data_IF_282063127690
#
_entry.id   IF_282063127690
#
_cell.length_a   1.000
_cell.length_b   1.000
_cell.length_c   1.000
_cell.angle_alpha   90.00
_cell.angle_beta   90.00
_cell.angle_gamma   90.00
#
_symmetry.space_group_name_H-M   'P 1'
#
loop_
_entity.id
_entity.type
_entity.pdbx_description
1 polymer ?
#
# COMPACT_ATOMS: atom_id res chain seq x y z
N UNK A 1 6.22 -10.49 11.73
CA UNK A 1 6.43 -8.92 12.04
C UNK A 1 7.23 -8.32 10.82
N UNK A 2 6.63 -7.65 10.10
CA UNK A 2 5.96 -6.15 10.73
C UNK A 2 4.34 -6.10 10.39
N UNK A 3 3.78 -5.22 11.45
CA UNK A 3 2.60 -5.02 11.70
C UNK A 3 2.41 -3.81 11.60
N UNK A 4 1.05 -3.21 10.50
CA UNK A 4 0.44 -1.88 11.28
C UNK A 4 -0.91 -1.97 11.46
N UNK A 5 -1.26 -1.50 12.30
CA UNK A 5 -2.85 -1.26 13.22
C UNK A 5 -2.82 0.14 12.89
N UNK A 6 -4.29 0.03 12.57
CA UNK A 6 -4.81 1.18 12.49
C UNK A 6 -5.78 1.17 13.67
N UNK A 7 -5.93 1.44 15.02
CA UNK A 7 -6.51 1.62 16.05
C UNK A 7 -6.52 3.25 15.90
N UNK A 8 -7.50 4.10 15.79
CA UNK A 8 -7.93 5.21 16.35
C UNK A 8 -8.50 5.56 17.28
N UNK A 9 -8.22 5.03 18.58
CA UNK A 9 -9.53 5.18 19.72
C UNK A 9 -9.07 7.11 20.20
N UNK A 10 -9.87 7.87 20.10
CA UNK A 10 -9.65 9.04 21.02
C UNK A 10 -11.17 9.30 21.24
N UNK A 11 -10.68 8.98 22.75
CA UNK A 11 -11.78 9.61 23.54
C UNK A 11 -11.24 11.41 23.91
N UNK A 12 -11.88 12.03 23.35
CA UNK A 12 -11.78 13.43 23.81
C UNK A 12 -12.46 14.60 22.99
N UNK A 13 -14.12 14.96 22.54
CA UNK A 13 -14.71 15.84 22.53
C UNK A 13 -14.54 16.38 20.79
N UNK A 14 -15.90 16.98 20.89
CA UNK A 14 -16.36 17.55 19.82
C UNK A 14 -17.30 16.35 18.09
N UNK A 15 -18.05 15.78 17.96
CA UNK A 15 -19.39 15.99 17.52
C UNK A 15 -18.77 15.67 15.91
N UNK A 16 -18.76 14.63 15.90
CA UNK A 16 -18.99 13.49 14.15
C UNK A 16 -19.19 12.20 15.03
N UNK A 17 -19.87 11.41 14.17
CA UNK A 17 -19.53 9.82 13.70
C UNK A 17 -18.71 9.39 13.72
N UNK A 18 -18.20 8.70 14.60
CA UNK A 18 -16.62 7.74 13.88
C UNK A 18 -17.10 6.80 13.32
N UNK A 19 -16.22 6.54 12.02
CA UNK A 19 -16.77 5.15 11.26
C UNK A 19 -15.32 3.99 11.97
N UNK A 20 -16.07 2.96 12.76
CA UNK A 20 -15.23 2.13 12.81
C UNK A 20 -14.64 1.15 11.86
N UNK A 21 -13.72 0.86 11.69
CA UNK A 21 -13.25 -0.01 10.20
C UNK A 21 -12.57 -1.10 10.52
N UNK A 22 -13.43 -2.30 11.01
CA UNK A 22 -12.74 -3.49 11.03
C UNK A 22 -11.79 -4.21 9.93
N UNK A 23 -10.60 -4.15 10.63
CA UNK A 23 -9.53 -4.41 9.76
C UNK A 23 -9.65 -6.15 9.93
N UNK A 24 -10.08 -6.84 9.17
CA UNK A 24 -10.01 -9.02 8.74
C UNK A 24 -8.85 -9.50 8.71
N UNK A 25 -7.96 -10.38 8.76
CA UNK A 25 -6.77 -11.13 9.05
C UNK A 25 -7.52 -11.94 9.15
N UNK A 26 -6.90 -13.19 7.92
CA UNK A 26 -7.69 -14.20 7.76
C UNK A 26 -7.56 -15.22 8.79
N UNK A 27 -6.53 -15.49 9.11
CA UNK A 27 -6.02 -16.20 10.88
C UNK A 27 -6.12 -15.70 12.04
N UNK A 28 -6.74 -14.33 11.92
CA UNK A 28 -6.93 -13.99 13.28
C UNK A 28 -7.87 -12.71 13.66
N UNK A 29 -8.99 -12.99 14.48
CA UNK A 29 -9.76 -14.28 14.41
C UNK A 29 -10.92 -14.77 13.21
N UNK A 30 -11.77 -16.28 13.61
CA UNK A 30 -12.58 -16.69 12.89
C UNK A 30 -13.67 -15.59 12.33
N UNK A 31 -13.66 -15.22 11.09
CA UNK A 31 -15.06 -14.80 10.63
C UNK A 31 -16.51 -15.01 11.99
N UNK A 32 -16.69 -16.20 12.60
CA UNK A 32 -17.63 -16.15 13.11
C UNK A 32 -17.69 -15.36 14.45
N UNK A 33 -16.38 -15.01 14.64
CA UNK A 33 -15.91 -14.18 15.76
C UNK A 33 -16.28 -12.94 16.01
N UNK A 34 -16.18 -12.25 15.05
CA UNK A 34 -16.51 -11.04 14.63
C UNK A 34 -18.02 -9.91 15.05
N UNK A 35 -17.72 -9.35 15.74
CA UNK A 35 -18.69 -8.85 16.33
C UNK A 35 -19.45 -7.72 15.71
N UNK A 36 -20.65 -7.59 14.67
CA UNK A 36 -21.30 -7.48 14.07
C UNK A 36 -21.73 -5.52 13.77
N UNK A 37 -21.94 -5.33 15.20
CA UNK A 37 -21.71 -3.99 16.14
C UNK A 37 -20.52 -3.17 16.10
N UNK A 38 -19.49 -3.92 15.79
CA UNK A 38 -18.44 -2.90 16.20
C UNK A 38 -17.83 -2.34 14.41
N UNK A 39 -18.13 -2.91 13.57
CA UNK A 39 -17.74 -2.68 12.11
C UNK A 39 -18.94 -1.98 11.47
N UNK A 40 -18.34 -0.68 10.52
CA UNK A 40 -18.92 0.13 9.50
C UNK A 40 -18.86 -0.41 8.50
N UNK A 41 -17.19 -0.97 8.24
CA UNK A 41 -16.76 -1.83 6.76
C UNK A 41 -15.64 -2.65 7.06
N UNK A 42 -15.64 -3.38 6.25
CA UNK A 42 -14.70 -4.98 6.40
C UNK A 42 -13.72 -4.24 4.82
N UNK A 43 -12.33 -4.16 5.76
CA UNK A 43 -11.16 -3.98 4.56
C UNK A 43 -10.85 -5.58 4.91
N UNK A 44 -10.39 -6.41 3.80
CA UNK A 44 -9.43 -7.19 3.65
C UNK A 44 -7.93 -7.17 3.43
N UNK A 45 -6.89 -7.54 3.82
CA UNK A 45 -5.76 -7.42 3.18
C UNK A 45 -4.69 -8.09 2.80
N UNK A 46 -4.27 -8.64 1.88
CA UNK A 46 -3.32 -10.08 1.65
C UNK A 46 -4.36 -10.75 2.35
N UNK A 47 -3.86 -12.10 1.55
CA UNK A 47 -2.80 -12.86 1.26
C UNK A 47 -2.84 -13.81 -0.08
N UNK A 48 -2.00 -13.80 -0.71
CA UNK A 48 -1.32 -14.88 -1.42
C UNK A 48 -0.64 -15.71 -0.44
N UNK A 49 -0.93 -17.16 -0.62
CA UNK A 49 -0.50 -17.94 -0.05
C UNK A 49 0.61 -18.68 -0.65
N UNK A 50 2.09 -19.50 -0.59
CA UNK A 50 2.77 -20.36 -1.29
C UNK A 50 1.66 -21.51 -0.57
N UNK A 51 1.52 -22.94 -1.84
CA UNK A 51 1.56 -24.20 -0.86
C UNK A 51 2.82 -24.42 -0.58
N UNK A 52 2.95 -25.97 -0.08
CA UNK A 52 3.77 -26.74 0.71
C UNK A 52 4.92 -27.20 -0.76
N UNK A 53 4.60 -26.50 -1.98
CA UNK A 53 5.25 -27.19 -3.38
C UNK A 53 5.54 -25.52 -4.13
N UNK A 54 5.92 -24.73 -3.29
CA UNK A 54 5.81 -23.16 -3.50
C UNK A 54 4.61 -22.71 -4.77
N UNK A 55 3.55 -23.06 -5.06
CA UNK A 55 2.26 -22.23 -5.69
C UNK A 55 1.89 -21.33 -4.68
N UNK A 56 1.39 -20.74 -5.64
CA UNK A 56 0.67 -19.28 -5.12
C UNK A 56 -1.03 -19.54 -5.18
N UNK A 57 -1.08 -19.72 -4.53
CA UNK A 57 -2.88 -19.71 -3.37
C UNK A 57 -3.33 -18.78 -3.66
N UNK A 58 -4.17 -18.25 -4.91
CA UNK A 58 -5.24 -17.25 -4.51
C UNK A 58 -6.32 -17.06 -3.32
N UNK A 59 -6.29 -16.56 -2.29
CA UNK A 59 -7.67 -16.07 -1.72
C UNK A 59 -9.01 -16.93 -2.79
N UNK A 60 -9.38 -17.74 -1.97
CA UNK A 60 -10.99 -18.36 -2.70
C UNK A 60 -12.02 -17.15 -3.04
N UNK A 61 -12.23 -17.00 -3.91
CA UNK A 61 -13.54 -16.16 -4.36
C UNK A 61 -14.71 -16.49 -3.72
N UNK A 62 -14.53 -17.46 -2.65
CA UNK A 62 -15.47 -18.09 -1.90
C UNK A 62 -15.95 -16.85 -0.83
N UNK A 63 -14.63 -16.33 -0.38
CA UNK A 63 -14.40 -15.80 0.95
C UNK A 63 -15.36 -14.28 0.71
N UNK A 64 -15.21 -13.24 -0.64
CA UNK A 64 -15.71 -12.22 -0.65
C UNK A 64 -17.61 -12.65 -1.13
N UNK A 65 -17.66 -13.99 -1.20
CA UNK A 65 -18.92 -14.12 -1.49
C UNK A 65 -19.27 -14.60 0.01
N UNK A 66 -19.01 -15.35 0.79
CA UNK A 66 -19.34 -15.90 2.18
C UNK A 66 -19.69 -14.70 3.05
N UNK A 67 -18.76 -13.69 2.92
CA UNK A 67 -18.54 -12.23 3.68
C UNK A 67 -20.10 -11.69 3.13
N UNK A 68 -20.29 -11.44 1.92
CA UNK A 68 -21.37 -10.86 1.36
C UNK A 68 -22.87 -11.81 1.62
N UNK A 69 -22.62 -12.71 1.56
CA UNK A 69 -24.02 -13.74 2.05
C UNK A 69 -23.73 -13.98 3.31
N UNK A 70 -23.03 -13.43 4.09
CA UNK A 70 -23.39 -13.49 5.80
C UNK A 70 -23.64 -11.90 6.11
N UNK A 71 -23.55 -10.92 5.39
CA UNK A 71 -23.86 -9.36 5.77
C UNK A 71 -24.63 -8.78 5.11
N UNK A 72 -25.11 -9.58 4.03
CA UNK A 72 -26.28 -8.77 3.15
C UNK A 72 -25.43 -7.68 2.29
N UNK A 73 -26.30 -6.70 1.98
CA UNK A 73 -25.58 -5.19 1.26
C UNK A 73 -25.96 -4.11 2.87
N UNK A 74 -26.38 -4.73 4.04
CA UNK A 74 -26.15 -3.66 4.65
C UNK A 74 -25.14 -3.02 4.95
N UNK A 75 -24.00 -3.51 4.59
CA UNK A 75 -22.50 -2.82 5.38
C UNK A 75 -22.11 -3.20 3.74
N UNK A 76 -21.00 -2.08 3.44
CA UNK A 76 -19.80 -2.08 2.58
C UNK A 76 -18.72 -3.08 2.76
N UNK A 77 -18.85 -4.01 1.74
CA UNK A 77 -17.42 -5.25 1.27
C UNK A 77 -16.19 -4.39 0.72
N UNK A 78 -15.30 -4.18 1.02
CA UNK A 78 -14.28 -3.36 0.85
C UNK A 78 -13.26 -3.74 0.82
N UNK A 79 -11.75 -4.10 -0.25
CA UNK A 79 -10.76 -4.49 -0.08
C UNK A 79 -9.76 -3.94 -0.48
N UNK A 80 -8.16 -4.06 0.24
CA UNK A 80 -7.37 -3.38 -0.11
C UNK A 80 -6.30 -4.31 -0.83
N UNK A 81 -5.68 -4.23 -2.43
CA UNK A 81 -5.34 -4.82 -3.53
C UNK A 81 -4.35 -4.24 -3.67
N UNK A 82 -2.99 -5.26 -3.80
CA UNK A 82 -1.94 -5.06 -4.08
C UNK A 82 -1.84 -3.69 -5.52
N UNK A 83 -0.98 -3.23 -5.09
CA UNK A 83 -0.18 -1.91 -6.37
C UNK A 83 0.46 -2.79 -7.21
N UNK A 84 1.91 -3.24 -7.28
CA UNK A 84 2.70 -3.88 -8.05
C UNK A 84 2.23 -5.03 -8.87
N UNK A 85 2.52 -4.56 -10.10
CA UNK A 85 1.61 -5.39 -11.58
C UNK A 85 1.93 -7.13 -10.92
N UNK A 86 3.48 -7.30 -10.57
CA UNK A 86 4.43 -8.81 -10.02
C UNK A 86 3.03 -9.45 -9.14
N UNK A 87 2.30 -9.45 -8.38
CA UNK A 87 1.54 -9.22 -7.36
C UNK A 87 0.14 -9.49 -8.27
N UNK A 88 -0.51 -8.75 -8.77
CA UNK A 88 -1.89 -8.07 -9.02
C UNK A 88 -2.18 -9.20 -10.17
N UNK A 89 -1.41 -9.45 -11.15
CA UNK A 89 -1.39 -10.38 -12.03
C UNK A 89 -2.00 -11.94 -11.85
N UNK A 90 -1.48 -12.64 -10.60
CA UNK A 90 -1.47 -13.70 -10.04
C UNK A 90 -1.89 -13.79 -8.69
N UNK A 91 -2.15 -12.67 -7.77
CA UNK A 91 -2.86 -12.44 -6.88
C UNK A 91 -4.62 -12.62 -6.18
N UNK A 92 -5.53 -12.11 -7.41
CA UNK A 92 -6.88 -12.00 -7.29
C UNK A 92 -7.44 -12.40 -8.65
N UNK A 93 -8.72 -12.37 -8.14
CA UNK A 93 -9.78 -13.22 -8.83
C UNK A 93 -10.59 -10.96 -8.90
N UNK A 94 -10.62 -10.50 -10.29
CA UNK A 94 -11.68 -9.64 -10.49
C UNK A 94 -13.13 -9.69 -10.47
N UNK A 95 -13.21 -11.00 -11.11
CA UNK A 95 -14.90 -11.40 -11.58
C UNK A 95 -15.31 -11.71 -9.76
N UNK A 96 -14.75 -12.11 -9.11
CA UNK A 96 -15.19 -12.48 -7.62
C UNK A 96 -15.54 -10.99 -7.22
N UNK A 97 -14.42 -9.89 -7.30
CA UNK A 97 -14.62 -8.21 -6.96
C UNK A 97 -15.43 -7.69 -7.66
N UNK A 98 -15.71 -7.74 -8.81
CA UNK A 98 -17.29 -6.76 -9.51
C UNK A 98 -18.01 -7.27 -8.61
N UNK A 99 -18.29 -8.56 -8.74
CA UNK A 99 -19.88 -9.48 -8.21
C UNK A 99 -20.12 -9.47 -6.63
N UNK A 100 -19.22 -9.30 -5.90
CA UNK A 100 -19.33 -8.94 -4.27
C UNK A 100 -18.74 -8.07 -3.47
N UNK A 101 -18.14 -6.94 -4.17
CA UNK A 101 -17.21 -6.27 -3.10
C UNK A 101 -17.93 -4.90 -3.74
N UNK A 102 -17.94 -4.05 -3.16
CA UNK A 102 -18.54 -2.50 -3.41
C UNK A 102 -17.30 -1.71 -3.67
N UNK A 103 -15.90 -1.45 -2.91
CA UNK A 103 -14.71 -1.11 -3.72
C UNK A 103 -13.63 -1.72 -3.56
N UNK A 104 -12.87 -1.58 -4.05
CA UNK A 104 -11.34 -2.05 -4.24
C UNK A 104 -10.17 -0.88 -4.38
N UNK A 105 -9.69 -0.59 -3.41
CA UNK A 105 -8.55 0.32 -2.77
C UNK A 105 -7.74 -0.17 -3.32
N UNK A 106 -6.81 -0.12 -4.49
CA UNK A 106 -5.45 -0.50 -5.36
C UNK A 106 -3.86 0.20 -4.41
N UNK A 107 -3.62 -0.27 -3.11
CA UNK A 107 -2.29 0.06 -2.57
C UNK A 107 -1.42 0.89 -3.47
N UNK A 108 -1.76 1.86 -4.12
CA UNK A 108 -0.41 2.53 -5.34
C UNK A 108 0.73 3.01 -4.41
N UNK A 109 1.64 2.55 -4.04
CA UNK A 109 3.05 2.44 -2.30
C UNK A 109 3.21 1.34 -2.26
N UNK A 110 4.31 1.81 -1.22
CA UNK A 110 5.41 0.67 -0.90
C UNK A 110 6.04 0.17 -2.41
N UNK A 111 6.20 0.58 -3.31
CA UNK A 111 7.20 0.32 -4.46
C UNK A 111 7.98 0.26 -4.41
N UNK A 112 8.79 0.91 -3.74
CA UNK A 112 10.15 0.76 -3.07
C UNK A 112 10.53 0.46 -2.08
N UNK A 113 10.76 -1.07 -1.46
CA UNK A 113 10.91 -1.01 -0.03
C UNK A 113 12.43 -1.34 0.03
N UNK A 114 13.26 -1.10 1.23
CA UNK A 114 14.70 -1.66 1.40
C UNK A 114 14.31 -3.28 1.37
N UNK A 115 15.88 -3.69 0.68
CA UNK A 115 16.24 -4.91 0.74
C UNK A 115 17.69 -5.32 0.54
N UNK A 116 17.80 -6.15 1.36
CA UNK A 116 19.73 -6.68 1.05
C UNK A 116 19.60 -7.10 -0.17
N UNK A 117 19.02 -7.59 -0.68
CA UNK A 117 18.98 -8.43 -1.71
C UNK A 117 19.14 -7.48 -3.31
N UNK A 118 18.45 -6.53 -2.85
CA UNK A 118 18.23 -5.09 -3.78
C UNK A 118 17.89 -3.48 -3.03
N UNK A 119 19.60 -3.17 -2.16
CA UNK A 119 20.03 -2.44 -1.51
C UNK A 119 20.14 -1.12 -2.04
N UNK A 120 18.59 -0.14 -2.75
CA UNK A 120 18.61 0.67 -3.59
C UNK A 120 17.58 1.55 -2.74
N UNK A 121 17.95 2.97 -3.20
CA UNK A 121 16.73 3.69 -3.38
C UNK A 121 15.89 3.96 -4.17
N UNK A 122 14.39 4.48 -3.82
CA UNK A 122 13.51 4.68 -4.63
C UNK A 122 11.95 5.27 -4.06
N UNK A 123 11.54 5.71 -5.46
CA UNK A 123 10.05 6.68 -4.36
C UNK A 123 9.07 5.79 -3.66
N UNK A 124 8.46 6.24 -2.73
CA UNK A 124 7.50 5.21 -2.33
C UNK A 124 6.33 4.67 -3.04
N UNK A 125 5.78 5.98 -3.73
CA UNK A 125 4.94 6.04 -4.84
C UNK A 125 4.90 6.59 -6.04
N UNK A 126 5.51 6.13 -6.84
CA UNK A 126 5.63 7.17 -8.29
C UNK A 126 4.57 6.89 -9.20
N UNK A 127 3.88 7.94 -9.42
CA UNK A 127 3.04 8.09 -10.42
C UNK A 127 3.41 7.70 -11.67
N UNK A 128 4.64 7.42 -12.02
CA UNK A 128 5.02 6.67 -13.31
C UNK A 128 6.26 6.80 -13.29
N UNK A 129 6.68 5.69 -14.31
CA UNK A 129 8.10 5.38 -14.22
C UNK A 129 9.37 6.03 -14.82
N UNK A 130 10.62 6.23 -14.29
CA UNK A 130 11.67 7.18 -15.14
C UNK A 130 12.02 6.46 -16.20
N UNK A 131 13.06 7.43 -16.65
CA UNK A 131 13.42 6.37 -18.34
C UNK A 131 14.49 5.22 -17.75
N UNK A 132 15.33 5.32 -16.71
CA UNK A 132 15.99 4.27 -16.43
C UNK A 132 15.69 2.42 -15.87
N UNK A 133 14.38 2.80 -15.48
CA UNK A 133 13.51 1.67 -15.20
C UNK A 133 12.92 0.92 -16.38
N UNK A 134 13.65 -0.53 -16.71
CA UNK A 134 13.48 -1.44 -17.63
C UNK A 134 12.93 -2.68 -16.93
N UNK A 135 11.94 -3.88 -17.80
CA UNK A 135 11.11 -4.81 -17.12
C UNK A 135 10.35 -4.50 -16.09
N UNK A 136 10.31 -5.55 -15.24
CA UNK A 136 9.73 -5.60 -13.32
C UNK A 136 9.76 -3.94 -13.13
N UNK A 137 10.71 -3.54 -13.23
CA UNK A 137 10.91 -2.47 -12.07
C UNK A 137 10.71 -1.31 -12.81
N UNK A 138 10.05 -1.21 -14.12
CA UNK A 138 9.36 -0.30 -14.89
C UNK A 138 7.81 -0.11 -14.60
N UNK A 139 7.65 -1.21 -13.80
CA UNK A 139 6.24 -1.73 -13.83
C UNK A 139 5.87 -1.52 -12.29
N UNK A 140 7.10 -0.56 -11.18
CA UNK A 140 6.50 -0.52 -9.85
C UNK A 140 6.38 0.64 -9.63
N UNK A 141 5.42 0.89 -10.64
CA UNK A 141 4.51 2.53 -10.19
C UNK A 141 3.41 2.47 -10.30
N UNK A 142 2.33 3.28 -10.07
CA UNK A 142 0.82 3.73 -9.89
C UNK A 142 0.13 3.54 -11.42
N UNK A 143 0.34 4.23 -12.63
CA UNK A 143 0.24 4.03 -13.97
C UNK A 143 0.11 2.43 -13.98
N UNK A 144 1.10 1.94 -14.14
CA UNK A 144 1.47 1.00 -14.37
C UNK A 144 0.83 -0.36 -13.87
N UNK A 145 0.63 -0.14 -12.58
CA UNK A 145 -0.19 -0.77 -11.64
C UNK A 145 -1.88 -0.83 -11.86
N UNK A 146 -2.81 0.53 -12.36
CA UNK A 146 -3.77 0.71 -12.89
C UNK A 146 -4.38 0.09 -14.25
N UNK A 147 -3.11 0.58 -15.23
CA UNK A 147 -3.57 -0.23 -16.16
C UNK A 147 -3.10 -1.71 -16.07
N UNK A 148 -2.86 -2.27 -15.03
CA UNK A 148 -2.93 -3.87 -14.79
C UNK A 148 -4.28 -4.15 -14.33
N UNK A 149 -4.72 -3.38 -13.44
CA UNK A 149 -6.19 -3.65 -12.99
C UNK A 149 -7.19 -3.54 -13.96
N UNK A 150 -7.18 -2.46 -14.64
CA UNK A 150 -8.14 -2.45 -15.82
C UNK A 150 -8.01 -3.90 -17.01
N UNK A 151 -6.62 -4.19 -17.36
CA UNK A 151 -6.48 -5.02 -17.72
C UNK A 151 -7.18 -6.41 -17.39
N UNK A 152 -6.99 -6.93 -16.23
CA UNK A 152 -7.33 -7.60 -15.55
C UNK A 152 -9.17 -7.65 -15.01
N UNK A 153 -9.64 -6.88 -15.37
CA UNK A 153 -11.14 -6.32 -15.91
C UNK A 153 -11.69 -5.97 -14.05
N UNK A 154 -11.35 -5.68 -13.70
CA UNK A 154 -11.42 -4.52 -12.39
C UNK A 154 -12.48 -3.67 -12.89
N UNK A 155 -13.87 -3.45 -12.31
CA UNK A 155 -14.78 -2.29 -12.79
C UNK A 155 -14.40 -0.80 -12.19
N UNK A 156 -13.78 0.57 -12.77
CA UNK A 156 -13.72 1.46 -12.37
C UNK A 156 -14.46 2.37 -12.12
N UNK A 157 -15.89 2.01 -11.77
CA UNK A 157 -16.70 2.80 -10.91
C UNK A 157 -16.64 2.26 -9.55
N UNK A 158 -15.92 1.19 -9.18
CA UNK A 158 -15.59 0.19 -7.94
C UNK A 158 -14.54 0.55 -7.60
N UNK A 159 -13.23 1.03 -8.44
CA UNK A 159 -11.54 1.16 -7.70
C UNK A 159 -11.48 2.56 -7.40
N UNK A 160 -10.06 2.18 -6.51
CA UNK A 160 -10.48 3.21 -5.25
C UNK A 160 -8.83 3.26 -5.62
N UNK A 161 -8.36 4.64 -5.66
CA UNK A 161 -6.87 4.94 -5.64
C UNK A 161 -6.13 5.38 -4.51
N UNK A 162 -5.09 4.30 -4.46
CA UNK A 162 -4.42 4.59 -2.71
C UNK A 162 -3.92 5.38 -2.81
N UNK A 163 -3.88 6.37 -1.84
CA UNK A 163 -2.23 7.40 -1.98
C UNK A 163 -1.89 7.73 -0.64
N UNK A 164 -0.89 7.34 -0.44
CA UNK A 164 0.01 7.14 1.14
C UNK A 164 0.27 8.98 1.67
N UNK A 165 -0.03 8.71 2.51
CA UNK A 165 0.18 9.72 3.89
C UNK A 165 1.71 10.06 4.70
N UNK A 166 2.33 9.26 4.02
CA UNK A 166 4.25 8.83 4.15
C UNK A 166 4.80 8.18 3.01
N UNK A 167 6.22 8.48 3.96
CA UNK A 167 7.59 8.45 2.64
C UNK A 167 7.95 7.04 3.69
N UNK A 168 9.37 6.98 2.75
CA UNK A 168 10.08 5.51 2.87
C UNK A 168 11.31 6.06 3.13
N UNK A 169 11.87 5.94 4.18
CA UNK A 169 13.47 6.68 4.12
C UNK A 169 14.67 5.50 3.85
N UNK A 170 15.85 6.00 3.66
CA UNK A 170 17.00 4.95 3.74
C UNK A 170 18.43 5.75 4.12
N UNK A 171 19.07 5.53 4.28
CA UNK A 171 20.38 5.70 4.42
C UNK A 171 21.73 5.31 3.51
N UNK A 172 21.84 6.14 2.54
CA UNK A 172 22.87 6.17 1.54
C UNK A 172 24.30 5.40 1.67
N UNK A 173 24.66 4.98 0.99
CA UNK A 173 26.54 4.47 0.98
C UNK A 173 27.02 5.86 0.54
N UNK A 174 26.44 6.84 0.19
CA UNK A 174 27.76 8.00 0.03
C UNK A 174 25.97 9.27 -0.53
N UNK A 175 26.18 9.60 0.37
CA UNK A 175 25.12 10.55 0.53
C UNK A 175 25.35 12.26 -0.80
N UNK A 176 26.70 12.24 -1.63
CA UNK A 176 26.87 12.77 -2.98
C UNK A 176 25.94 11.88 -4.09
N UNK A 177 25.66 10.88 -3.64
CA UNK A 177 25.16 9.78 -4.75
C UNK A 177 23.30 9.70 -4.03
N UNK A 178 22.52 10.42 -4.59
CA UNK A 178 21.24 10.74 -3.67
C UNK A 178 19.90 10.72 -4.54
N UNK A 179 20.05 10.29 -6.16
CA UNK A 179 19.19 10.10 -6.73
C UNK A 179 18.55 8.73 -6.77
N UNK A 180 17.35 8.07 -7.11
CA UNK A 180 16.50 7.18 -7.66
C UNK A 180 18.25 6.01 -7.67
N UNK A 181 17.49 4.79 -7.19
CA UNK A 181 18.26 3.61 -7.40
C UNK A 181 20.52 3.55 -7.28
N UNK A 182 20.22 4.48 -6.55
CA UNK A 182 21.42 5.04 -5.51
C UNK A 182 21.63 4.20 -4.46
N UNK A 183 22.49 3.33 -4.02
CA UNK A 183 23.19 2.21 -3.03
C UNK A 183 22.39 3.01 -1.72
N UNK A 184 21.62 1.88 -0.49
CA UNK A 184 21.61 2.16 0.56
C UNK A 184 21.97 1.15 1.15
N UNK A 185 22.19 1.33 2.68
CA UNK A 185 23.20 0.67 3.94
C UNK A 185 22.05 0.08 4.56
N UNK A 186 20.46 0.32 5.05
CA UNK A 186 19.66 0.36 5.75
C UNK A 186 18.16 1.74 5.37
N UNK A 187 17.13 0.79 5.66
CA UNK A 187 15.98 1.84 6.08
C UNK A 187 16.61 2.80 7.38
N UNK A 188 15.65 3.97 7.18
CA UNK A 188 15.65 5.08 8.20
C UNK A 188 14.34 5.03 7.87
N UNK A 189 13.82 4.64 9.66
CA UNK A 189 12.77 4.60 9.73
C UNK A 189 11.78 3.79 8.84
N UNK A 190 11.29 2.67 9.29
CA UNK A 190 10.48 2.07 7.90
C UNK A 190 9.18 2.54 7.51
N UNK A 191 8.98 3.78 8.20
CA UNK A 191 7.90 4.74 8.01
C UNK A 191 7.99 6.09 8.36
N UNK A 192 8.27 7.09 7.38
CA UNK A 192 8.22 8.83 8.02
C UNK A 192 6.65 9.42 7.47
N UNK A 193 5.67 9.40 8.52
CA UNK A 193 4.71 10.28 8.27
C UNK A 193 5.09 11.57 7.67
N UNK A 194 3.59 12.24 7.15
CA UNK A 194 3.72 13.51 6.41
C UNK A 194 3.97 14.51 7.37
N UNK A 195 3.47 14.32 8.51
CA UNK A 195 3.66 15.44 9.48
C UNK A 195 5.29 15.83 10.04
N UNK A 196 5.94 14.30 10.08
CA UNK A 196 7.36 14.32 10.15
C UNK A 196 8.63 14.66 9.05
N UNK A 197 7.54 14.13 8.11
CA UNK A 197 8.19 14.75 6.30
C UNK A 197 8.05 16.54 6.41
N UNK A 198 7.02 17.26 7.12
CA UNK A 198 6.93 18.98 6.84
C UNK A 198 7.92 19.15 7.93
N UNK A 199 8.33 18.63 9.18
CA UNK A 199 9.46 18.65 10.33
C UNK A 199 10.82 18.86 9.24
N UNK A 200 11.13 18.19 8.29
CA UNK A 200 12.31 17.83 7.68
C UNK A 200 12.49 19.05 6.97
N UNK A 201 11.07 19.22 5.99
CA UNK A 201 11.09 20.13 5.06
C UNK A 201 11.44 21.96 5.63
N UNK A 202 11.51 22.10 7.27
CA UNK A 202 11.20 23.05 7.49
C UNK A 202 12.96 23.66 7.97
N UNK A 203 13.66 22.31 7.87
CA UNK A 203 15.34 22.27 8.16
C UNK A 203 15.95 22.41 6.76
N UNK A 204 15.65 23.50 5.92
CA UNK A 204 15.93 24.03 4.87
C UNK A 204 17.57 24.03 4.80
N UNK A 205 18.46 24.28 5.33
CA UNK A 205 20.02 23.89 5.77
C UNK A 205 20.37 22.46 5.68
N UNK A 206 19.23 21.70 6.10
CA UNK A 206 19.73 20.36 6.25
C UNK A 206 19.02 19.19 5.58
N UNK A 207 18.17 19.53 4.62
CA UNK A 207 17.50 18.45 4.07
C UNK A 207 17.38 19.59 2.39
N UNK A 208 17.76 19.09 1.31
CA UNK A 208 17.58 19.46 0.39
C UNK A 208 15.75 18.94 -0.43
N UNK A 209 14.88 19.28 -1.03
CA UNK A 209 13.59 18.37 -1.75
C UNK A 209 14.32 18.68 -2.86
N UNK A 210 13.59 17.46 -3.31
CA UNK A 210 13.60 17.36 -5.10
C UNK A 210 12.19 16.89 -5.35
N UNK A 211 12.40 17.62 -6.48
CA UNK A 211 10.61 16.93 -7.24
C UNK A 211 11.35 16.25 -8.75
N UNK A 212 10.83 14.97 -8.83
CA UNK A 212 11.31 14.30 -10.01
C UNK A 212 10.10 14.26 -11.21
N UNK A 213 9.85 14.84 -12.33
CA UNK A 213 9.14 15.48 -13.16
C UNK A 213 8.42 14.31 -13.91
N UNK A 214 9.68 13.24 -14.18
CA UNK A 214 9.36 11.89 -14.77
C UNK A 214 8.05 10.98 -14.05
N UNK A 215 8.56 11.02 -12.78
CA UNK A 215 7.95 10.37 -11.81
C UNK A 215 6.88 11.00 -11.12
N UNK A 216 6.58 12.02 -11.54
CA UNK A 216 5.99 12.77 -10.83
C UNK A 216 5.90 12.87 -9.30
N UNK A 217 6.72 12.63 -8.61
CA UNK A 217 6.83 12.28 -7.28
C UNK A 217 8.52 13.03 -6.25
N UNK A 218 8.16 13.94 -4.90
CA UNK A 218 9.30 14.16 -4.77
C UNK A 218 9.93 13.60 -3.55
N UNK A 219 11.09 13.64 -3.51
CA UNK A 219 12.20 13.22 -2.61
C UNK A 219 12.99 14.63 -1.45
N UNK A 220 13.42 13.89 -0.60
CA UNK A 220 14.22 14.25 0.65
C UNK A 220 15.52 13.99 0.79
N UNK A 221 16.50 14.63 0.44
CA UNK A 221 18.28 14.09 0.56
C UNK A 221 18.19 15.34 1.60
N UNK A 222 19.26 15.00 2.94
CA UNK A 222 20.08 15.26 3.85
C UNK A 222 21.01 14.51 4.68
N UNK A 223 21.74 15.01 5.47
CA UNK A 223 22.28 14.20 6.45
C UNK A 223 21.37 14.32 8.32
N UNK A 224 21.49 12.89 8.24
CA UNK A 224 21.45 12.55 9.81
C UNK A 224 21.27 13.79 10.56
N UNK A 225 20.87 15.21 11.09
CA UNK A 225 21.87 15.52 12.95
C UNK A 225 21.04 14.70 13.91
N UNK A 226 22.27 13.95 14.17
CA UNK A 226 22.17 13.64 15.62
C UNK A 226 21.31 14.34 16.94
#
# INVERSE_FOLDING_TARGET
>A
MITVAIFTLFVGALAKPYHMTCYYNWEQPPLKELDLSLCSHIILIGQVRLDNLGHLQLPPSTISKTIRDKFGSSKLLTVAVSGPPTISKVAYDTSAFNKYVDLVQVMNYDFHIFSFAYPVVGFNAPLRRIRAELGVIGEMNSEASMATWAKLGLWTNKTVFGIPTYGRGFRLVNWRVNKPYSLATGPVDDITRYPQVCQLLSKRNVYSYVWNEMAASPYLHGTLTS
#
